data_IF_843597148866
#
_entry.id   IF_843597148866
#
_cell.length_a   1.000
_cell.length_b   1.000
_cell.length_c   1.000
_cell.angle_alpha   90.00
_cell.angle_beta   90.00
_cell.angle_gamma   90.00
#
_symmetry.space_group_name_H-M   'P 1'
#
loop_
_entity.id
_entity.type
_entity.pdbx_description
1 polymer ?
#
# COMPACT_ATOMS: atom_id res chain seq x y z
N UNK A 1 54.26 -35.56 16.64
CA UNK A 1 53.93 -36.79 16.12
C UNK A 1 52.58 -36.24 15.28
N UNK A 2 52.32 -35.67 14.30
CA UNK A 2 51.81 -36.18 12.81
C UNK A 2 50.53 -36.93 12.65
N UNK A 3 50.09 -36.30 11.86
CA UNK A 3 49.42 -36.14 11.04
C UNK A 3 48.35 -35.45 10.21
N UNK A 4 48.81 -35.02 9.09
CA UNK A 4 47.55 -34.71 7.90
C UNK A 4 46.99 -34.85 7.14
N UNK A 5 45.55 -34.74 7.19
CA UNK A 5 44.77 -35.30 5.95
C UNK A 5 44.03 -34.94 5.50
N UNK A 6 44.72 -33.76 3.87
CA UNK A 6 43.67 -32.81 3.15
C UNK A 6 42.94 -33.92 2.11
N UNK A 7 41.39 -34.11 2.04
CA UNK A 7 41.11 -34.32 0.89
C UNK A 7 40.57 -33.29 0.04
N UNK A 8 41.36 -32.81 -1.23
CA UNK A 8 40.55 -32.25 -2.22
C UNK A 8 39.60 -33.11 -3.12
N UNK A 9 38.64 -32.98 -3.27
CA UNK A 9 38.07 -33.93 -4.44
C UNK A 9 37.50 -32.83 -5.18
N UNK A 10 38.54 -32.90 -6.29
CA UNK A 10 38.23 -31.87 -7.74
C UNK A 10 36.93 -32.74 -8.09
N UNK A 11 36.20 -32.40 -8.78
CA UNK A 11 34.75 -32.63 -9.47
C UNK A 11 34.93 -32.14 -10.94
N UNK A 12 35.25 -32.99 -12.01
CA UNK A 12 35.91 -32.67 -13.17
C UNK A 12 34.25 -32.42 -14.20
N UNK A 13 33.80 -31.61 -14.73
CA UNK A 13 32.21 -31.72 -15.25
C UNK A 13 32.55 -31.81 -17.15
N UNK A 14 32.84 -32.94 -17.54
CA UNK A 14 32.88 -32.83 -18.95
C UNK A 14 31.94 -31.99 -19.73
N UNK A 15 32.27 -31.40 -20.64
CA UNK A 15 31.36 -30.85 -21.89
C UNK A 15 31.02 -32.18 -22.53
N UNK A 16 29.73 -31.79 -22.92
CA UNK A 16 29.06 -33.07 -23.80
C UNK A 16 28.22 -31.65 -24.83
N UNK A 17 28.49 -32.11 -26.13
CA UNK A 17 27.93 -30.98 -27.04
C UNK A 17 26.96 -32.17 -27.15
N UNK A 18 26.02 -31.57 -27.60
CA UNK A 18 24.36 -32.12 -28.75
C UNK A 18 24.34 -31.44 -30.24
N UNK A 19 24.57 -31.72 -30.97
CA UNK A 19 24.19 -31.05 -32.51
C UNK A 19 22.75 -32.04 -32.41
N UNK A 20 22.09 -30.74 -32.85
CA UNK A 20 20.66 -30.65 -34.15
C UNK A 20 20.21 -32.20 -34.82
N UNK A 21 18.98 -31.88 -33.92
CA UNK A 21 18.26 -32.52 -35.35
C UNK A 21 16.47 -31.82 -35.31
N UNK A 22 16.15 -30.97 -36.56
CA UNK A 22 15.32 -30.53 -37.13
C UNK A 22 14.27 -31.43 -37.78
N UNK A 23 13.29 -31.47 -37.03
CA UNK A 23 12.34 -32.46 -38.14
C UNK A 23 11.08 -31.47 -38.04
N UNK A 24 10.41 -30.77 -38.93
CA UNK A 24 8.94 -29.55 -39.75
C UNK A 24 7.90 -31.18 -39.31
N UNK A 25 6.74 -30.71 -39.15
CA UNK A 25 5.62 -30.99 -38.58
C UNK A 25 4.68 -30.46 -38.67
N UNK A 26 3.78 -29.74 -39.73
CA UNK A 26 2.82 -28.75 -39.57
C UNK A 26 1.62 -29.54 -39.70
N UNK A 27 1.11 -29.37 -38.73
CA UNK A 27 -0.96 -29.81 -38.75
C UNK A 27 -1.30 -28.71 -37.77
N UNK A 28 -2.00 -27.71 -38.12
CA UNK A 28 -3.54 -27.41 -38.05
C UNK A 28 -4.30 -27.90 -36.60
N UNK A 29 -4.34 -27.02 -35.93
CA UNK A 29 -5.01 -27.00 -34.21
C UNK A 29 -5.36 -25.37 -34.19
N UNK A 30 -6.18 -24.05 -35.18
CA UNK A 30 -6.55 -22.84 -34.28
C UNK A 30 -6.97 -23.37 -33.29
N UNK A 31 -6.87 -23.19 -31.67
CA UNK A 31 -7.37 -23.27 -30.30
C UNK A 31 -7.51 -21.72 -30.50
N UNK A 32 -8.43 -21.06 -30.71
CA UNK A 32 -8.93 -19.79 -30.35
C UNK A 32 -8.38 -19.62 -28.90
N UNK A 33 -7.36 -18.86 -28.28
CA UNK A 33 -7.05 -18.17 -27.40
C UNK A 33 -8.01 -17.39 -27.34
N UNK A 34 -8.93 -16.44 -26.40
CA UNK A 34 -9.98 -15.58 -26.07
C UNK A 34 -9.01 -14.36 -25.99
N UNK A 35 -8.80 -13.85 -27.18
CA UNK A 35 -8.01 -12.38 -27.42
C UNK A 35 -9.01 -11.46 -27.09
N UNK A 36 -9.85 -11.75 -25.39
CA UNK A 36 -10.67 -10.52 -25.26
C UNK A 36 -9.85 -9.51 -24.60
N UNK A 37 -8.77 -9.34 -24.73
CA UNK A 37 -8.28 -8.02 -23.83
C UNK A 37 -9.39 -6.11 -24.63
N UNK A 38 -10.33 -6.26 -23.93
CA UNK A 38 -11.26 -4.87 -24.10
C UNK A 38 -10.14 -3.81 -24.43
N UNK A 39 -10.48 -3.32 -25.23
CA UNK A 39 -9.54 -2.50 -25.90
C UNK A 39 -10.30 -0.93 -25.26
N UNK A 40 -9.65 -0.57 -24.12
CA UNK A 40 -9.43 0.70 -23.25
C UNK A 40 -10.38 2.17 -24.12
N UNK A 41 -11.58 1.84 -24.25
CA UNK A 41 -11.85 3.18 -25.30
C UNK A 41 -12.37 4.39 -24.19
N UNK A 42 -11.87 4.39 -23.28
CA UNK A 42 -11.96 5.80 -21.94
C UNK A 42 -10.53 5.84 -21.63
N UNK A 43 -10.17 6.93 -21.70
CA UNK A 43 -8.72 7.27 -20.99
C UNK A 43 -9.02 6.73 -19.03
N UNK A 44 -8.11 6.67 -18.87
CA UNK A 44 -7.69 6.37 -17.12
C UNK A 44 -8.32 7.24 -16.55
N UNK A 45 -8.60 6.61 -14.90
CA UNK A 45 -9.59 7.58 -14.37
C UNK A 45 -7.82 8.16 -13.40
N UNK A 46 -8.21 9.68 -13.67
CA UNK A 46 -6.90 10.33 -12.92
C UNK A 46 -7.20 9.81 -11.37
N UNK A 47 -6.44 10.00 -10.58
CA UNK A 47 -5.91 9.24 -9.34
C UNK A 47 -4.67 10.47 -9.11
N UNK A 48 -5.45 11.37 -8.03
CA UNK A 48 -4.14 12.53 -7.44
C UNK A 48 -3.21 12.16 -6.21
N UNK A 49 -3.97 11.15 -5.54
CA UNK A 49 -3.05 11.07 -4.34
C UNK A 49 -3.95 9.32 -3.70
N UNK A 50 -3.13 9.44 -2.32
CA UNK A 50 -3.65 8.19 -1.25
C UNK A 50 -4.13 8.79 -0.54
N UNK A 51 -5.76 8.80 -0.26
CA UNK A 51 -6.29 9.84 0.54
C UNK A 51 -6.56 9.16 2.22
N UNK A 52 -6.94 7.56 2.21
CA UNK A 52 -6.92 7.13 3.80
C UNK A 52 -6.77 5.80 4.16
N UNK A 53 -6.64 5.31 5.39
CA UNK A 53 -6.82 3.70 4.99
C UNK A 53 -7.84 3.43 6.36
N UNK A 54 -8.40 2.87 6.52
CA UNK A 54 -9.12 2.10 7.21
C UNK A 54 -8.75 0.91 8.04
N UNK A 55 -8.75 0.76 9.78
CA UNK A 55 -8.14 -0.06 10.59
C UNK A 55 -9.39 -0.78 11.38
N UNK A 56 -9.60 -2.08 11.09
CA UNK A 56 -10.03 -2.81 12.17
C UNK A 56 -9.25 -3.27 13.30
N UNK A 57 -9.51 -3.07 14.43
CA UNK A 57 -8.84 -3.38 15.32
C UNK A 57 -9.33 -3.96 17.01
N UNK A 58 -8.98 -4.49 17.73
CA UNK A 58 -9.31 -5.27 18.37
C UNK A 58 -10.05 -4.24 20.06
N UNK A 59 -9.45 -3.32 19.89
CA UNK A 59 -10.11 -2.10 21.06
C UNK A 59 -10.08 -0.69 20.08
N UNK A 60 -11.14 -0.53 19.74
CA UNK A 60 -11.10 0.89 18.74
C UNK A 60 -10.60 2.29 19.96
N UNK A 61 -11.00 2.17 21.19
CA UNK A 61 -10.66 3.34 22.26
C UNK A 61 -8.86 3.43 22.98
N UNK A 62 -8.59 1.69 22.38
CA UNK A 62 -7.01 1.95 22.79
C UNK A 62 -6.08 2.30 21.56
N UNK A 63 -6.76 1.85 20.45
CA UNK A 63 -6.01 2.02 19.43
C UNK A 63 -6.02 3.48 18.99
N UNK A 64 -7.45 3.95 19.51
CA UNK A 64 -7.42 5.64 19.39
C UNK A 64 -6.54 6.36 19.86
N UNK A 65 -6.62 6.20 21.38
CA UNK A 65 -5.42 6.77 22.51
C UNK A 65 -3.73 6.46 21.89
N UNK A 66 -3.92 5.04 21.75
CA UNK A 66 -2.22 4.75 20.99
C UNK A 66 -2.11 5.90 19.97
N UNK A 67 -2.59 5.49 18.82
CA UNK A 67 -2.30 6.64 17.48
C UNK A 67 -2.17 7.98 18.14
N UNK A 68 -3.42 8.63 18.77
CA UNK A 68 -2.76 10.13 19.35
C UNK A 68 -1.69 10.34 19.83
N UNK A 69 -1.61 9.29 21.08
CA UNK A 69 -0.68 9.51 21.71
C UNK A 69 0.70 9.71 20.80
N UNK A 70 0.96 8.90 20.27
CA UNK A 70 2.13 8.65 19.43
C UNK A 70 2.21 9.98 18.40
N UNK A 71 1.33 10.14 17.50
CA UNK A 71 1.55 10.88 16.12
C UNK A 71 0.76 12.38 16.81
N UNK A 72 -0.36 12.42 17.90
CA UNK A 72 -0.95 13.87 18.07
C UNK A 72 -1.77 13.64 17.06
N UNK A 73 -2.63 13.38 16.48
CA UNK A 73 -3.46 13.21 15.48
C UNK A 73 -5.09 13.89 15.73
N UNK A 74 -5.58 14.99 14.98
CA UNK A 74 -6.97 15.34 15.93
C UNK A 74 -7.75 14.65 14.89
N UNK A 75 -9.15 14.82 15.85
CA UNK A 75 -10.27 13.79 15.17
C UNK A 75 -10.91 15.33 14.59
N UNK A 76 -11.19 14.89 12.79
CA UNK A 76 -11.92 15.75 11.55
C UNK A 76 -13.16 14.99 11.45
N UNK A 77 -13.68 14.36 11.49
CA UNK A 77 -14.60 13.14 11.71
C UNK A 77 -15.31 11.85 12.18
N UNK A 78 -16.72 12.06 12.74
CA UNK A 78 -17.18 10.51 13.24
C UNK A 78 -18.11 10.03 12.20
N UNK A 79 -17.84 8.48 11.72
CA UNK A 79 -18.73 8.22 10.88
C UNK A 79 -19.49 6.84 12.00
N UNK A 80 -20.22 7.12 12.46
CA UNK A 80 -20.89 6.52 13.73
C UNK A 80 -19.63 6.13 14.39
N UNK A 81 -19.81 4.96 14.73
CA UNK A 81 -18.48 4.07 16.03
C UNK A 81 -17.23 4.98 15.23
N UNK A 82 -17.17 4.59 13.79
CA UNK A 82 -15.82 5.18 13.51
C UNK A 82 -15.11 6.46 13.59
N UNK A 83 -14.18 6.69 14.05
CA UNK A 83 -12.88 7.94 14.42
C UNK A 83 -12.30 8.23 13.41
N UNK A 84 -12.29 9.44 12.81
CA UNK A 84 -11.41 9.94 11.88
C UNK A 84 -10.51 10.69 12.27
N UNK A 85 -9.00 10.26 11.99
CA UNK A 85 -7.96 10.96 12.56
C UNK A 85 -7.27 11.70 11.76
N UNK A 86 -7.12 13.08 11.39
CA UNK A 86 -6.56 13.60 10.39
C UNK A 86 -4.95 13.40 9.97
N UNK A 87 -4.28 12.88 8.95
CA UNK A 87 -3.18 13.18 8.85
C UNK A 87 -2.59 14.06 7.90
N UNK A 88 -1.58 14.61 8.78
CA UNK A 88 -0.99 16.61 8.20
C UNK A 88 -2.09 17.20 8.02
N UNK A 89 -1.57 18.13 7.25
CA UNK A 89 -2.61 19.40 6.85
C UNK A 89 -3.71 19.05 5.91
N UNK A 90 -4.04 18.37 5.13
CA UNK A 90 -4.97 18.22 3.80
C UNK A 90 -5.82 16.98 4.72
N UNK A 91 -6.57 16.45 3.07
CA UNK A 91 -7.29 15.62 4.13
C UNK A 91 -7.66 14.19 4.09
N UNK A 92 -5.90 13.78 3.88
CA UNK A 92 -5.64 12.45 4.27
C UNK A 92 -6.24 11.86 6.31
N UNK A 93 -5.96 11.04 5.73
CA UNK A 93 -6.53 10.11 7.55
C UNK A 93 -6.60 8.74 7.43
N UNK A 94 -6.71 8.68 9.06
CA UNK A 94 -6.45 7.10 9.58
C UNK A 94 -7.96 6.92 10.09
N UNK A 95 -8.74 6.23 9.51
CA UNK A 95 -9.91 5.64 10.25
C UNK A 95 -9.47 4.42 11.07
N UNK A 96 -10.33 4.94 12.21
CA UNK A 96 -9.95 3.57 13.38
C UNK A 96 -11.31 3.08 13.31
N UNK A 97 -11.78 1.93 12.87
CA UNK A 97 -13.43 0.89 12.91
C UNK A 97 -13.79 1.33 14.38
N UNK A 98 -15.17 1.47 14.41
CA UNK A 98 -16.02 1.87 15.74
C UNK A 98 -16.40 0.42 16.57
N UNK A 99 -16.14 -0.56 15.88
CA UNK A 99 -16.18 -2.17 16.41
C UNK A 99 -15.38 -3.15 16.85
N UNK A 100 -15.10 -3.74 17.77
CA UNK A 100 -13.95 -4.56 18.50
C UNK A 100 -14.04 -5.66 17.07
N UNK A 101 -12.98 -5.92 16.58
CA UNK A 101 -12.42 -6.83 15.57
C UNK A 101 -11.53 -8.31 15.80
N UNK A 102 -12.01 -9.37 15.88
CA UNK A 102 -11.30 -10.97 15.91
C UNK A 102 -10.02 -10.71 15.21
N UNK A 103 -10.44 -9.80 14.26
CA UNK A 103 -9.14 -10.00 13.25
C UNK A 103 -9.09 -8.50 12.57
N UNK A 104 -7.88 -8.48 13.24
CA UNK A 104 -7.41 -6.48 13.48
C UNK A 104 -6.16 -6.92 11.85
N UNK A 105 -6.88 -5.69 10.90
CA UNK A 105 -5.67 -5.10 9.97
C UNK A 105 -6.20 -3.92 9.20
N UNK A 106 -5.75 -3.42 7.96
CA UNK A 106 -5.51 -2.88 7.45
C UNK A 106 -6.88 -3.02 6.28
N UNK A 107 -8.26 -2.50 6.53
CA UNK A 107 -9.64 -3.12 5.90
C UNK A 107 -9.14 -2.77 3.76
N UNK A 108 -9.19 -1.55 3.90
CA UNK A 108 -9.01 -0.67 2.83
C UNK A 108 -8.22 0.16 3.19
N UNK A 109 -7.72 0.99 1.64
CA UNK A 109 -6.88 1.87 1.31
C UNK A 109 -7.90 2.83 0.45
N UNK A 110 -8.13 4.16 0.66
CA UNK A 110 -8.39 4.48 -0.56
C UNK A 110 -7.92 5.82 -1.23
N UNK A 111 -7.93 6.19 -2.61
CA UNK A 111 -7.06 6.69 -3.87
C UNK A 111 -8.40 7.84 -3.69
N UNK A 112 -7.87 8.90 -4.06
CA UNK A 112 -8.25 9.99 -4.20
C UNK A 112 -8.64 10.45 -5.78
N UNK A 113 -10.03 10.54 -6.18
CA UNK A 113 -10.04 10.56 -7.99
C UNK A 113 -10.14 11.94 -7.90
N UNK A 114 -9.42 12.65 -8.91
CA UNK A 114 -9.80 13.96 -9.85
C UNK A 114 -11.27 14.06 -9.87
N UNK A 115 -12.31 15.09 -9.91
CA UNK A 115 -13.58 15.73 -10.35
C UNK A 115 -14.74 14.19 -10.52
N UNK A 116 -14.84 14.11 -9.34
CA UNK A 116 -15.34 12.13 -8.34
C UNK A 116 -16.77 12.82 -8.47
N UNK A 117 -17.58 11.50 -10.13
CA UNK A 117 -18.90 11.56 -9.98
C UNK A 117 -18.88 9.57 -9.53
N UNK A 118 -19.47 9.33 -8.78
CA UNK A 118 -19.72 8.02 -7.96
C UNK A 118 -20.77 6.93 -9.30
N UNK A 119 -21.11 7.41 -10.05
CA UNK A 119 -22.05 6.40 -11.01
C UNK A 119 -21.29 6.68 -11.76
N UNK A 120 -20.28 7.79 -13.47
CA UNK A 120 -19.37 7.49 -14.16
C UNK A 120 -18.59 6.39 -13.30
N UNK A 121 -17.75 6.78 -12.33
CA UNK A 121 -16.67 5.82 -11.66
C UNK A 121 -17.15 4.30 -12.17
N UNK A 122 -18.75 3.98 -11.07
CA UNK A 122 -19.12 2.51 -11.25
C UNK A 122 -19.31 2.09 -13.05
N UNK A 123 -19.60 3.10 -13.84
CA UNK A 123 -19.57 2.63 -15.26
C UNK A 123 -18.04 2.33 -15.84
N UNK A 124 -17.82 3.25 -15.67
CA UNK A 124 -15.78 3.26 -15.52
C UNK A 124 -15.19 1.64 -15.15
N UNK A 125 -15.47 1.27 -13.85
CA UNK A 125 -15.05 0.19 -13.56
C UNK A 125 -15.66 -0.60 -14.44
N UNK A 126 -17.08 -1.03 -14.24
CA UNK A 126 -17.87 -1.90 -15.07
C UNK A 126 -17.37 -1.69 -16.74
N UNK A 127 -16.64 -0.86 -17.45
CA UNK A 127 -16.48 -1.38 -18.69
C UNK A 127 -15.02 -1.61 -18.47
N UNK A 128 -14.39 -1.71 -17.68
CA UNK A 128 -12.88 -3.08 -17.15
C UNK A 128 -12.92 -3.37 -16.45
N UNK A 129 -13.76 -4.40 -16.33
CA UNK A 129 -14.10 -5.84 -15.71
C UNK A 129 -14.39 -5.73 -14.51
N UNK A 130 -14.74 -5.01 -13.77
CA UNK A 130 -15.07 -4.77 -12.14
C UNK A 130 -16.80 -4.74 -12.22
N UNK A 131 -17.18 -6.04 -12.00
CA UNK A 131 -18.74 -5.59 -11.88
C UNK A 131 -19.15 -4.83 -11.09
N UNK A 132 -20.28 -4.21 -11.37
CA UNK A 132 -21.16 -3.57 -10.43
C UNK A 132 -21.88 -4.96 -9.56
N UNK A 133 -22.01 -4.76 -8.65
CA UNK A 133 -22.45 -5.51 -7.69
C UNK A 133 -22.74 -5.29 -6.02
N UNK A 134 -23.29 -5.70 -4.82
CA UNK A 134 -22.99 -5.18 -3.14
C UNK A 134 -22.33 -5.92 -3.12
N UNK A 135 -21.05 -6.03 -3.54
CA UNK A 135 -19.57 -6.43 -2.78
C UNK A 135 -18.68 -5.92 -3.11
N UNK A 136 -17.29 -6.14 -2.37
CA UNK A 136 -16.04 -5.29 -2.88
C UNK A 136 -15.19 -7.14 -2.99
N UNK A 137 -15.63 -7.87 -3.51
CA UNK A 137 -14.93 -8.82 -3.65
C UNK A 137 -14.12 -8.89 -4.59
N UNK A 138 -13.05 -9.76 -5.51
CA UNK A 138 -12.67 -9.92 -6.62
C UNK A 138 -13.30 -9.49 -7.79
N UNK A 139 -12.30 -8.07 -8.17
CA UNK A 139 -13.35 -7.71 -9.40
C UNK A 139 -14.79 -7.25 -9.25
N UNK A 140 -15.16 -6.78 -8.11
CA UNK A 140 -16.48 -6.25 -8.04
C UNK A 140 -16.81 -5.51 -7.42
N UNK A 141 -17.23 -4.05 -7.86
CA UNK A 141 -17.39 -2.70 -6.81
C UNK A 141 -19.01 -2.45 -6.33
N UNK A 142 -18.92 -1.87 -5.25
CA UNK A 142 -20.30 -1.52 -4.56
C UNK A 142 -20.28 0.23 -4.07
N UNK A 143 -21.79 0.70 -4.05
CA UNK A 143 -22.11 2.08 -3.78
C UNK A 143 -22.09 1.32 -2.12
N UNK A 144 -21.58 2.15 -1.09
CA UNK A 144 -22.38 2.20 0.45
C UNK A 144 -22.86 4.14 0.26
N UNK A 145 -23.83 4.16 0.20
CA UNK A 145 -24.80 5.62 0.65
C UNK A 145 -24.60 6.04 2.19
N UNK A 146 -23.57 6.39 2.45
CA UNK A 146 -23.38 7.06 3.98
C UNK A 146 -24.16 8.37 4.67
N UNK A 147 -25.57 7.76 5.18
CA UNK A 147 -26.30 8.38 5.81
C UNK A 147 -26.21 9.43 6.63
N UNK A 148 -27.17 10.13 7.03
CA UNK A 148 -26.69 11.47 7.92
C UNK A 148 -26.54 10.67 9.81
N UNK A 149 -27.13 9.73 9.60
CA UNK A 149 -27.04 9.03 11.04
C UNK A 149 -25.50 8.42 11.73
N UNK A 150 -24.90 7.97 10.02
CA UNK A 150 -23.00 7.92 10.01
C UNK A 150 -22.26 9.38 9.76
N UNK A 151 -22.75 10.43 10.08
CA UNK A 151 -22.07 11.34 10.01
C UNK A 151 -22.01 11.55 8.04
N UNK A 152 -22.90 11.19 7.49
CA UNK A 152 -22.83 11.42 6.12
C UNK A 152 -23.76 13.30 5.64
N UNK A 153 -24.45 13.12 4.30
CA UNK A 153 -25.17 14.09 4.11
C UNK A 153 -26.69 13.73 4.03
N UNK A 154 -27.72 14.62 4.08
CA UNK A 154 -28.66 13.71 4.32
C UNK A 154 -29.36 13.06 3.40
N UNK A 155 -28.44 13.43 1.77
CA UNK A 155 -29.62 12.32 1.00
C UNK A 155 -28.01 10.88 1.05
N UNK A 156 -27.43 10.73 1.69
CA UNK A 156 -26.38 10.11 1.78
C UNK A 156 -24.46 10.80 1.35
N UNK A 157 -23.87 10.18 1.77
CA UNK A 157 -22.41 10.75 0.92
C UNK A 157 -22.14 9.03 0.12
N UNK A 158 -21.71 9.45 -0.79
CA UNK A 158 -21.28 8.13 -2.01
C UNK A 158 -20.18 7.79 -1.32
N UNK A 159 -19.29 6.17 -0.98
CA UNK A 159 -18.72 6.06 -0.82
C UNK A 159 -18.66 4.39 -1.65
N UNK A 160 -17.26 4.43 -2.62
CA UNK A 160 -17.61 3.17 -4.00
C UNK A 160 -16.21 2.58 -3.51
N UNK A 161 -16.50 0.90 -3.36
CA UNK A 161 -15.31 0.52 -3.32
C UNK A 161 -14.93 -1.05 -4.16
N UNK A 162 -14.25 -1.05 -4.15
CA UNK A 162 -14.72 -2.31 -5.28
C UNK A 162 -13.02 -3.11 -4.90
N UNK A 163 -12.76 -4.42 -5.11
CA UNK A 163 -11.71 -5.37 -5.28
C UNK A 163 -10.75 -5.70 -6.32
N UNK A 164 -9.93 -5.35 -6.02
CA UNK A 164 -8.83 -5.76 -6.84
C UNK A 164 -8.63 -6.71 -7.48
N UNK A 165 -7.94 -7.65 -8.55
CA UNK A 165 -8.32 -9.26 -8.66
C UNK A 165 -7.80 -10.05 -7.82
N UNK A 166 -7.23 -9.96 -6.71
CA UNK A 166 -6.99 -10.63 -5.44
C UNK A 166 -7.73 -10.26 -4.68
N UNK A 167 -8.66 -9.30 -4.68
CA UNK A 167 -9.92 -9.35 -3.92
C UNK A 167 -9.44 -8.32 -2.58
N UNK A 168 -8.30 -7.68 -3.04
CA UNK A 168 -8.02 -6.50 -1.92
C UNK A 168 -9.22 -4.87 -2.30
N UNK A 169 -9.33 -4.97 -1.13
CA UNK A 169 -10.75 -3.43 -1.28
C UNK A 169 -9.99 -2.08 -1.41
N UNK A 170 -10.19 -1.89 -2.33
CA UNK A 170 -9.61 -0.11 -2.65
C UNK A 170 -11.04 0.48 -2.72
N UNK A 171 -10.71 1.74 -1.94
CA UNK A 171 -11.95 2.88 -1.94
C UNK A 171 -11.56 3.90 -2.62
N UNK A 172 -12.61 4.66 -3.48
CA UNK A 172 -12.57 5.88 -4.68
C UNK A 172 -13.40 7.03 -3.96
N UNK A 173 -12.70 8.02 -3.69
CA UNK A 173 -13.51 9.13 -3.19
C UNK A 173 -12.52 10.10 -4.02
N UNK A 174 -13.43 11.43 -3.94
CA UNK A 174 -13.05 12.62 -4.65
C UNK A 174 -12.11 13.31 -3.44
N UNK A 175 -10.79 13.99 -4.23
CA UNK A 175 -9.83 14.59 -3.93
C UNK A 175 -10.09 15.81 -2.23
N UNK A 176 -11.24 16.19 -2.32
CA UNK A 176 -11.73 16.58 -0.96
C UNK A 176 -11.76 15.86 -0.17
N UNK A 177 -12.41 14.53 0.16
CA UNK A 177 -12.81 13.77 0.55
C UNK A 177 -12.17 13.40 2.06
N UNK A 178 -12.72 14.14 3.18
CA UNK A 178 -11.82 14.18 4.72
C UNK A 178 -12.57 13.10 5.57
N UNK A 179 -13.33 12.25 5.35
CA UNK A 179 -14.60 11.25 6.18
C UNK A 179 -15.79 12.36 6.41
N UNK A 180 -15.83 13.54 6.48
CA UNK A 180 -16.87 14.05 6.82
C UNK A 180 -18.30 13.82 5.82
N UNK A 181 -19.43 15.09 6.24
CA UNK A 181 -20.49 15.11 5.80
C UNK A 181 -20.36 15.97 4.52
N UNK A 182 -21.34 16.10 3.51
CA UNK A 182 -21.29 16.99 2.25
C UNK A 182 -21.64 15.97 1.59
N UNK A 183 -21.89 16.08 -0.25
CA UNK A 183 -22.02 15.22 -1.26
C UNK A 183 -20.92 14.25 -1.19
N UNK A 184 -19.47 15.43 -1.13
CA UNK A 184 -18.04 14.33 -1.39
C UNK A 184 -17.52 13.81 0.09
N UNK A 185 -18.30 14.33 1.15
CA UNK A 185 -17.60 13.49 2.36
C UNK A 185 -16.69 14.99 2.99
N UNK A 186 -16.62 15.75 2.06
CA UNK A 186 -15.96 17.16 2.44
C UNK A 186 -16.33 18.01 3.28
N UNK A 187 -17.19 17.81 4.00
CA UNK A 187 -17.57 18.37 5.49
C UNK A 187 -17.14 18.34 6.73
N UNK A 188 -15.73 18.43 6.76
CA UNK A 188 -15.39 17.69 8.04
C UNK A 188 -15.64 19.14 9.51
N UNK A 189 -15.13 18.54 10.83
CA UNK A 189 -15.59 18.88 11.89
C UNK A 189 -14.97 20.74 11.22
N UNK A 190 -15.54 21.91 11.45
CA UNK A 190 -15.47 23.13 11.97
C UNK A 190 -13.98 22.71 12.16
N UNK A 191 -13.82 22.50 13.63
CA UNK A 191 -13.32 22.97 14.65
C UNK A 191 -12.37 21.53 14.71
N UNK A 192 -11.23 20.79 14.60
CA UNK A 192 -10.73 19.73 14.61
C UNK A 192 -10.91 19.37 15.93
N UNK A 193 -10.91 17.97 16.27
CA UNK A 193 -10.89 17.62 18.16
C UNK A 193 -9.69 17.63 18.63
N UNK A 194 -9.22 18.16 19.30
CA UNK A 194 -7.39 18.13 19.29
C UNK A 194 -6.93 16.74 19.86
N UNK A 195 -6.29 15.81 20.07
CA UNK A 195 -5.38 14.94 20.55
C UNK A 195 -4.97 15.59 21.55
N UNK A 196 -5.28 14.38 22.50
CA UNK A 196 -5.01 14.76 24.20
C UNK A 196 -3.33 15.50 24.37
N UNK A 197 -2.93 14.77 23.48
CA UNK A 197 -1.10 15.48 23.39
C UNK A 197 -0.73 15.79 22.09
N UNK A 198 0.19 16.68 21.96
CA UNK A 198 0.85 16.92 20.33
C UNK A 198 1.93 15.83 20.12
N UNK A 199 1.50 14.72 20.53
CA UNK A 199 2.50 13.68 19.70
C UNK A 199 3.83 13.55 19.78
N UNK A 200 4.67 12.23 19.45
CA UNK A 200 5.64 12.26 19.56
C UNK A 200 6.41 11.94 18.16
N UNK A 201 6.09 11.69 17.37
CA UNK A 201 6.30 11.68 16.29
C UNK A 201 5.41 12.81 14.82
N UNK A 202 5.86 13.68 14.05
CA UNK A 202 5.37 14.13 13.29
C UNK A 202 4.91 14.06 11.74
N UNK A 203 3.91 13.00 11.43
CA UNK A 203 3.55 12.61 10.26
C UNK A 203 2.98 13.85 9.51
N UNK A 204 3.37 13.68 8.22
CA UNK A 204 2.96 14.80 7.17
C UNK A 204 1.77 14.37 5.99
N UNK A 205 1.99 12.96 5.74
CA UNK A 205 1.24 12.16 4.69
C UNK A 205 1.26 10.62 4.61
N UNK A 206 0.17 10.12 3.82
CA UNK A 206 0.71 8.87 3.45
C UNK A 206 1.54 8.86 2.20
N UNK A 207 2.62 7.95 2.60
CA UNK A 207 3.94 7.50 1.16
C UNK A 207 3.54 6.79 0.44
N UNK A 208 2.70 5.52 1.23
CA UNK A 208 3.03 4.06 0.08
C UNK A 208 2.11 3.01 0.53
N UNK A 209 1.41 2.36 -0.17
CA UNK A 209 0.94 1.25 0.54
C UNK A 209 1.62 -0.14 -0.48
N UNK A 210 1.92 -1.02 0.57
CA UNK A 210 2.79 -2.03 -0.01
C UNK A 210 1.74 -3.63 0.01
N UNK A 211 0.96 -3.76 -1.20
CA UNK A 211 0.34 -5.19 -1.28
C UNK A 211 0.81 -6.42 -1.71
N UNK A 212 0.55 -7.96 -0.97
CA UNK A 212 0.87 -8.68 -1.24
C UNK A 212 0.06 -9.43 -2.20
N UNK A 213 0.53 -9.62 -3.54
CA UNK A 213 -0.26 -10.06 -4.62
C UNK A 213 -0.35 -11.16 -4.98
N UNK A 214 -1.12 -12.03 -5.90
CA UNK A 214 -0.80 -13.62 -5.91
C UNK A 214 0.22 -13.61 -7.70
N UNK A 215 -0.39 -13.04 -8.27
CA UNK A 215 0.17 -12.08 -9.65
C UNK A 215 0.63 -10.87 -10.07
N UNK A 216 1.95 -10.58 -9.84
CA UNK A 216 2.23 -9.37 -9.99
C UNK A 216 1.84 -8.73 -10.91
N UNK A 217 1.99 -9.16 -12.39
CA UNK A 217 1.92 -8.92 -13.70
C UNK A 217 0.82 -8.47 -13.83
N UNK A 218 -0.06 -9.05 -13.48
CA UNK A 218 -1.95 -9.08 -13.59
C UNK A 218 -2.21 -8.02 -12.50
N UNK A 219 -1.90 -7.93 -11.71
CA UNK A 219 -2.03 -6.16 -10.83
C UNK A 219 -1.41 -5.01 -11.37
N UNK A 220 -0.12 -5.45 -11.57
CA UNK A 220 0.26 -4.29 -12.44
C UNK A 220 -0.66 -3.83 -13.67
N UNK A 221 -0.88 -4.77 -14.72
CA UNK A 221 -2.19 -4.29 -15.78
C UNK A 221 -3.44 -3.60 -15.24
N UNK A 222 -4.19 -4.25 -14.05
CA UNK A 222 -5.23 -3.94 -14.08
C UNK A 222 -5.00 -2.49 -13.04
N UNK A 223 -3.71 -2.23 -12.20
CA UNK A 223 -3.68 -0.40 -11.65
C UNK A 223 -3.20 0.57 -13.12
N UNK A 224 -2.59 -0.29 -13.76
CA UNK A 224 -2.16 0.72 -15.17
C UNK A 224 -3.25 0.93 -16.07
N UNK A 225 -4.21 -0.20 -15.66
CA UNK A 225 -5.33 0.17 -17.33
C UNK A 225 -6.38 0.94 -16.73
N UNK A 226 -6.52 0.74 -15.12
CA UNK A 226 -7.61 1.76 -14.31
C UNK A 226 -6.61 2.96 -14.33
N UNK A 227 -6.09 3.39 -13.63
CA UNK A 227 -5.07 4.45 -13.48
C UNK A 227 -4.08 5.24 -14.27
N UNK A 228 -3.68 4.32 -15.37
CA UNK A 228 -2.89 5.19 -15.98
C UNK A 228 -1.23 5.38 -14.88
N UNK A 229 -1.26 4.41 -13.75
CA UNK A 229 0.16 4.46 -12.91
C UNK A 229 1.59 4.17 -13.94
N UNK A 230 2.13 4.71 -14.04
CA UNK A 230 3.42 4.60 -14.31
C UNK A 230 4.54 4.09 -13.06
N UNK A 231 5.42 3.26 -13.80
CA UNK A 231 6.32 2.21 -13.09
C UNK A 231 7.14 3.67 -12.99
N UNK A 232 7.69 4.10 -12.02
CA UNK A 232 8.27 4.69 -11.95
C UNK A 232 9.92 4.62 -11.16
N UNK A 233 10.30 3.70 -10.62
CA UNK A 233 11.20 2.92 -9.86
C UNK A 233 10.62 1.48 -9.96
N UNK A 234 12.04 0.83 -9.01
CA UNK A 234 12.02 -0.33 -8.39
C UNK A 234 12.63 -0.67 -7.35
N UNK A 235 12.05 -1.44 -6.37
CA UNK A 235 12.84 -2.02 -5.39
C UNK A 235 12.80 -3.78 -5.32
N UNK A 236 14.34 -3.77 -6.05
CA UNK A 236 14.73 -5.09 -6.40
C UNK A 236 13.70 -5.69 -7.46
N UNK A 237 13.18 -6.80 -7.40
CA UNK A 237 12.14 -7.16 -8.32
C UNK A 237 10.38 -6.37 -8.26
N UNK A 238 10.68 -5.28 -6.87
CA UNK A 238 9.11 -5.27 -6.52
C UNK A 238 9.21 -3.62 -7.66
N UNK A 239 7.82 -3.58 -8.21
CA UNK A 239 7.84 -2.16 -8.85
C UNK A 239 6.87 -1.30 -8.18
N UNK A 240 7.38 0.03 -8.67
CA UNK A 240 6.57 1.06 -7.52
C UNK A 240 6.22 1.50 -8.96
N UNK A 241 4.53 1.71 -8.45
CA UNK A 241 3.70 2.28 -9.15
C UNK A 241 2.97 3.76 -8.76
N UNK A 242 3.36 5.07 -9.42
CA UNK A 242 3.78 6.29 -8.93
C UNK A 242 2.18 6.86 -9.10
N UNK A 243 2.20 7.46 -7.78
CA UNK A 243 0.25 7.98 -7.74
C UNK A 243 0.44 9.56 -8.01
N UNK A 244 -0.07 10.06 -8.86
CA UNK A 244 -0.39 11.57 -9.04
C UNK A 244 0.79 11.71 -9.49
N UNK A 245 1.07 13.37 -9.16
CA UNK A 245 2.69 13.97 -9.07
C UNK A 245 3.68 14.05 -8.28
N UNK A 246 3.27 13.56 -6.89
CA UNK A 246 3.83 13.36 -5.95
C UNK A 246 4.88 12.06 -5.38
N UNK A 247 5.06 11.74 -4.48
CA UNK A 247 5.95 10.72 -4.19
C UNK A 247 5.37 9.52 -3.57
N UNK A 248 3.96 9.67 -3.51
CA UNK A 248 3.01 8.58 -3.38
C UNK A 248 3.10 7.36 -4.19
N UNK A 249 2.76 6.44 -4.12
CA UNK A 249 2.79 5.18 -4.60
C UNK A 249 2.10 3.68 -4.38
N UNK A 250 1.78 2.76 -5.20
CA UNK A 250 2.16 1.21 -4.33
C UNK A 250 3.06 0.79 -4.94
N UNK A 251 2.99 -0.54 -4.21
CA UNK A 251 4.25 -1.23 -4.20
C UNK A 251 3.75 -2.77 -4.47
N UNK A 252 3.54 -3.39 -5.35
CA UNK A 252 2.80 -4.63 -5.85
C UNK A 252 4.16 -5.78 -5.37
N UNK A 253 4.18 -6.64 -4.21
CA UNK A 253 4.92 -7.77 -4.26
C UNK A 253 4.44 -8.92 -4.42
N UNK A 254 4.64 -9.99 -5.28
CA UNK A 254 4.37 -11.00 -5.65
C UNK A 254 4.69 -11.81 -4.59
N UNK A 255 3.42 -12.79 -4.20
CA UNK A 255 3.28 -13.38 -3.17
C UNK A 255 2.27 -15.20 -3.76
N UNK A 256 2.51 -15.67 -4.63
CA UNK A 256 1.62 -16.25 -5.02
C UNK A 256 1.08 -17.41 -4.21
N UNK A 257 1.83 -17.75 -3.19
CA UNK A 257 1.41 -18.79 -1.96
C UNK A 257 1.12 -18.13 -0.80
N UNK A 258 0.68 -16.82 -0.74
CA UNK A 258 0.27 -16.50 0.70
C UNK A 258 -1.19 -15.68 0.25
N UNK A 259 -2.07 -15.88 1.12
CA UNK A 259 -2.97 -14.36 1.46
C UNK A 259 -2.99 -13.05 0.28
N UNK A 260 -3.46 -13.09 -0.32
CA UNK A 260 -3.78 -11.54 -0.33
C UNK A 260 -3.50 -10.34 0.54
N UNK A 261 -3.32 -9.51 0.68
CA UNK A 261 -3.47 -8.71 1.34
C UNK A 261 -2.97 -7.14 0.97
N UNK A 262 -3.23 -5.86 2.08
CA UNK A 262 -2.34 -4.59 2.27
C UNK A 262 -1.52 -5.41 3.62
N UNK A 263 -0.26 -5.11 2.90
CA UNK A 263 0.75 -5.80 4.04
C UNK A 263 1.01 -4.84 4.63
N UNK A 264 1.48 -3.39 4.35
CA UNK A 264 1.13 -2.03 5.18
C UNK A 264 1.35 -1.08 4.31
N UNK A 265 1.14 0.24 5.00
CA UNK A 265 0.99 1.47 5.00
C UNK A 265 2.44 2.24 5.10
N UNK A 266 2.45 3.06 4.91
CA UNK A 266 3.63 3.76 5.12
C UNK A 266 3.38 5.22 4.81
N UNK A 267 3.86 6.07 6.29
CA UNK A 267 3.63 7.39 6.83
C UNK A 267 4.89 7.93 6.68
N UNK A 268 4.80 9.24 5.60
CA UNK A 268 6.09 10.41 5.78
C UNK A 268 5.73 11.12 7.06
N UNK A 269 7.27 11.07 7.71
CA UNK A 269 7.66 11.69 9.01
C UNK A 269 8.40 12.83 8.31
N UNK A 270 8.83 13.59 9.92
CA UNK A 270 9.08 14.56 9.85
C UNK A 270 10.68 14.10 9.99
N UNK A 271 11.87 14.86 9.95
CA UNK A 271 13.19 14.87 10.65
C UNK A 271 13.68 13.07 10.93
N UNK A 272 13.21 12.39 9.81
CA UNK A 272 13.44 11.29 9.93
C UNK A 272 15.20 10.87 10.31
N UNK A 273 15.03 10.63 11.57
CA UNK A 273 16.56 9.73 12.09
C UNK A 273 16.03 8.40 12.56
N UNK A 274 16.39 7.35 12.46
CA UNK A 274 16.30 6.37 12.99
C UNK A 274 16.67 6.04 14.38
N UNK A 275 17.90 6.72 15.07
CA UNK A 275 17.65 6.39 16.24
C UNK A 275 16.92 7.20 17.52
N UNK A 276 16.44 8.42 17.00
CA UNK A 276 15.37 9.17 17.52
C UNK A 276 14.12 8.85 17.24
N UNK A 277 13.38 8.16 16.53
CA UNK A 277 12.48 7.46 15.98
C UNK A 277 12.44 6.42 16.81
N UNK A 278 13.78 5.34 16.50
CA UNK A 278 13.51 3.73 17.73
C UNK A 278 13.73 4.27 19.34
N UNK A 279 14.44 5.60 19.72
CA UNK A 279 14.14 6.34 21.36
C UNK A 279 12.90 6.32 21.64
N UNK A 280 11.97 7.09 20.90
CA UNK A 280 10.73 7.50 20.98
C UNK A 280 9.54 6.02 20.73
N UNK A 281 9.94 5.15 20.02
CA UNK A 281 8.82 3.96 19.62
C UNK A 281 9.53 3.27 21.13
N UNK A 282 10.51 3.24 21.70
CA UNK A 282 11.08 3.05 22.91
C UNK A 282 10.66 3.36 23.75
N UNK A 283 10.13 4.86 24.52
CA UNK A 283 9.78 5.11 25.31
C UNK A 283 8.31 4.97 25.36
N UNK A 284 7.97 4.64 24.09
CA UNK A 284 6.50 4.70 24.05
C UNK A 284 5.64 2.84 24.33
N UNK A 285 6.72 2.31 24.30
CA UNK A 285 6.12 1.14 25.24
C UNK A 285 7.17 -0.11 24.19
N UNK A 286 7.14 0.62 22.89
CA UNK A 286 7.52 -0.79 21.85
C UNK A 286 8.86 -1.52 22.22
N UNK A 287 9.13 -2.53 21.78
CA UNK A 287 10.23 -3.45 21.74
C UNK A 287 10.82 -3.37 20.37
N UNK A 288 12.40 -2.72 20.62
CA UNK A 288 13.05 -2.52 19.19
C UNK A 288 13.95 -3.87 18.93
N UNK A 289 13.80 -4.30 17.82
CA UNK A 289 14.52 -5.60 17.01
C UNK A 289 15.72 -5.20 16.86
N UNK A 290 16.07 -3.68 16.02
CA UNK A 290 17.32 -3.51 15.44
C UNK A 290 17.18 -3.95 13.66
N UNK A 291 18.15 -4.49 13.21
CA UNK A 291 18.17 -4.65 12.19
C UNK A 291 17.44 -6.47 11.63
N UNK A 292 16.75 -6.93 12.57
CA UNK A 292 16.43 -8.18 12.91
C UNK A 292 15.43 -8.46 11.72
N UNK A 293 15.24 -9.68 11.54
CA UNK A 293 14.45 -10.01 10.10
C UNK A 293 12.58 -10.28 10.61
N UNK A 294 12.27 -8.70 11.06
CA UNK A 294 10.83 -8.35 11.13
C UNK A 294 10.18 -8.46 12.23
N UNK A 295 9.00 -7.67 12.44
CA UNK A 295 7.98 -8.18 13.61
C UNK A 295 7.42 -9.47 13.85
N UNK A 296 7.24 -9.96 14.69
CA UNK A 296 6.06 -11.64 14.59
C UNK A 296 4.98 -11.30 16.13
N UNK A 297 4.88 -10.17 16.29
CA UNK A 297 4.00 -9.37 17.32
C UNK A 297 3.68 -8.59 17.55
N UNK A 298 2.55 -7.36 18.42
CA UNK A 298 2.44 -6.37 18.46
C UNK A 298 3.37 -5.68 18.90
N UNK A 299 3.54 -4.03 18.94
CA UNK A 299 4.39 -3.52 19.85
C UNK A 299 6.46 -3.75 19.49
N UNK A 300 6.17 -4.00 18.45
CA UNK A 300 7.57 -3.98 17.89
C UNK A 300 8.00 -3.03 16.79
N UNK A 301 9.51 -3.01 16.80
CA UNK A 301 9.61 -1.57 15.66
C UNK A 301 11.56 -2.51 15.22
N UNK A 302 11.70 -2.68 14.39
CA UNK A 302 12.32 -3.31 13.36
C UNK A 302 13.14 -1.81 12.02
N UNK A 303 14.14 -1.78 11.54
CA UNK A 303 14.29 -1.26 10.40
C UNK A 303 15.53 -2.40 9.20
N UNK A 304 15.24 -2.25 8.06
CA UNK A 304 15.67 -2.85 7.26
C UNK A 304 16.58 -2.07 6.56
N UNK A 305 17.74 -2.53 5.51
CA UNK A 305 18.70 -1.39 4.84
C UNK A 305 18.51 -1.97 3.51
N UNK A 306 18.07 -1.42 2.87
CA UNK A 306 17.36 -1.78 1.30
C UNK A 306 19.09 -1.32 0.59
N UNK A 307 20.02 -2.51 0.23
CA UNK A 307 21.39 -2.20 -1.03
C UNK A 307 20.83 -1.88 -1.91
N UNK A 308 22.00 -1.57 -2.15
CA UNK A 308 22.29 -1.41 -4.10
C UNK A 308 21.45 -2.27 -4.88
N UNK A 309 22.25 -3.32 -4.97
CA UNK A 309 21.13 -4.45 -5.31
C UNK A 309 19.79 -4.49 -5.51
N UNK A 310 18.97 -4.25 -4.86
CA UNK A 310 17.80 -3.72 -4.76
C UNK A 310 17.00 -2.34 -5.02
N UNK A 311 17.82 -1.06 -5.48
CA UNK A 311 17.11 -0.08 -5.62
C UNK A 311 17.40 0.90 -4.55
N UNK A 312 18.49 0.40 -3.69
CA UNK A 312 18.68 1.21 -2.64
C UNK A 312 20.45 1.46 -2.81
N UNK A 313 20.64 2.91 -1.56
CA UNK A 313 22.05 3.22 -1.20
C UNK A 313 22.85 2.26 -1.30
N UNK A 314 24.39 2.36 -1.33
CA UNK A 314 25.21 1.39 -1.19
C UNK A 314 25.45 1.04 0.23
N UNK A 315 25.34 1.93 0.92
CA UNK A 315 25.28 1.96 2.62
C UNK A 315 23.91 1.59 3.19
N UNK A 316 23.16 1.43 2.32
CA UNK A 316 21.42 0.67 2.05
C UNK A 316 20.38 1.69 2.85
N UNK A 317 19.69 1.96 1.96
CA UNK A 317 18.37 3.14 2.34
C UNK A 317 17.30 2.31 3.48
N UNK A 318 17.77 2.95 4.48
CA UNK A 318 16.89 2.56 5.71
C UNK A 318 15.27 3.00 5.35
N UNK A 319 14.64 1.39 5.75
CA UNK A 319 12.99 1.33 5.72
C UNK A 319 12.86 0.74 7.19
N UNK A 320 12.05 1.79 7.94
CA UNK A 320 11.75 1.41 9.61
C UNK A 320 10.27 1.39 9.43
N UNK A 321 10.18 -0.08 10.41
CA UNK A 321 8.64 -0.61 10.77
C UNK A 321 8.48 -0.63 11.87
N UNK A 322 7.32 -0.01 12.71
CA UNK A 322 6.63 -0.52 13.76
C UNK A 322 4.97 -1.82 13.31
N UNK A 323 4.75 -2.32 14.58
CA UNK A 323 3.78 -2.82 14.67
C UNK A 323 2.97 -2.20 15.85
N UNK A 324 1.40 -1.51 15.46
CA UNK A 324 0.47 -0.76 16.47
C UNK A 324 0.21 -2.02 17.56
N UNK A 325 -0.89 -1.47 18.43
CA UNK A 325 -1.39 -2.78 19.89
C UNK A 325 -1.97 -4.16 18.97
N UNK A 326 -2.46 -3.90 17.90
CA UNK A 326 -2.54 -5.45 16.96
C UNK A 326 -1.86 -5.73 16.36
N UNK A 327 -0.76 -5.31 15.97
CA UNK A 327 0.47 -6.07 15.01
C UNK A 327 0.24 -5.26 13.93
N UNK A 328 -0.66 -4.54 13.64
CA UNK A 328 -0.45 -3.85 12.30
C UNK A 328 0.38 -3.33 11.88
N UNK A 329 1.31 -3.90 10.57
CA UNK A 329 2.77 -3.19 10.53
C UNK A 329 2.09 -1.90 9.17
N UNK A 330 3.03 -0.66 10.54
CA UNK A 330 3.25 0.61 9.41
C UNK A 330 4.66 0.33 9.28
N UNK A 331 5.08 1.03 8.38
CA UNK A 331 6.19 2.22 7.61
C UNK A 331 6.14 3.22 8.47
N UNK A 332 7.51 4.09 8.61
CA UNK A 332 7.70 5.14 8.99
C UNK A 332 9.32 5.27 7.76
N UNK A 333 8.43 6.63 7.09
CA UNK A 333 9.89 7.31 6.17
C UNK A 333 10.22 8.75 5.83
N UNK A 334 10.93 9.16 5.27
CA UNK A 334 11.16 10.54 5.62
C UNK A 334 10.49 11.06 4.15
N UNK A 335 10.13 12.04 4.63
CA UNK A 335 9.05 13.15 3.52
C UNK A 335 9.60 13.53 2.08
N UNK A 336 10.68 12.65 1.91
CA UNK A 336 11.18 12.98 0.42
C UNK A 336 11.35 11.49 0.14
N UNK A 337 11.43 10.35 0.71
CA UNK A 337 11.34 9.37 0.53
C UNK A 337 10.08 8.93 -0.88
N UNK A 338 10.72 8.66 -1.80
CA UNK A 338 9.53 8.07 -3.05
C UNK A 338 10.08 6.64 -3.82
N UNK A 339 10.15 5.87 -2.71
CA UNK A 339 10.92 4.54 -2.82
C UNK A 339 12.33 4.12 -4.16
N UNK A 340 12.89 5.29 -4.45
CA UNK A 340 13.74 5.27 -4.94
C UNK A 340 15.20 5.04 -4.41
N UNK A 341 16.26 5.37 -5.17
CA UNK A 341 17.99 5.21 -4.89
C UNK A 341 17.86 6.32 -3.94
N UNK A 342 19.21 6.46 -3.70
CA UNK A 342 19.94 7.47 -2.19
C UNK A 342 19.76 6.83 -0.68
N UNK A 343 20.35 7.33 0.17
CA UNK A 343 20.25 7.50 1.51
C UNK A 343 18.92 7.32 2.14
N UNK A 344 17.85 8.40 1.94
CA UNK A 344 16.25 8.46 2.12
C UNK A 344 15.40 8.01 0.98
N UNK A 345 16.10 7.20 -0.20
CA UNK A 345 15.54 6.60 -0.88
C UNK A 345 14.40 7.86 -1.53
N UNK A 346 15.03 9.22 -1.93
CA UNK A 346 14.69 10.17 -2.51
C UNK A 346 14.98 10.61 -3.88
N UNK A 347 15.62 9.57 -4.26
CA UNK A 347 16.31 10.05 -5.88
C UNK A 347 15.21 8.37 -6.86
N UNK A 348 14.32 9.04 -7.00
CA UNK A 348 13.07 8.58 -7.96
C UNK A 348 13.34 8.97 -9.96
N UNK A 349 12.92 8.28 -10.36
CA UNK A 349 13.00 8.40 -12.34
C UNK A 349 13.33 6.64 -12.78
N UNK A 350 13.02 6.76 -14.01
CA UNK A 350 13.15 5.78 -14.62
C UNK A 350 14.40 4.63 -14.67
N UNK A 351 14.72 4.26 -13.42
CA UNK A 351 15.63 3.06 -13.33
C UNK A 351 15.46 2.23 -13.79
N UNK A 352 16.14 1.36 -15.22
CA UNK A 352 16.15 0.26 -15.24
C UNK A 352 16.36 -0.28 -14.27
N UNK A 353 15.53 -1.83 -14.64
CA UNK A 353 15.08 -3.13 -14.11
C UNK A 353 16.63 -3.59 -13.35
N UNK A 354 17.06 -3.57 -12.19
CA UNK A 354 18.24 -3.91 -11.64
C UNK A 354 18.36 -5.14 -11.82
N UNK A 355 17.08 -5.58 -11.86
CA UNK A 355 17.40 -7.44 -11.62
C UNK A 355 17.59 -8.05 -13.54
N UNK A 356 17.48 -6.94 -14.28
CA UNK A 356 17.86 -7.29 -16.03
C UNK A 356 16.53 -8.40 -16.37
N UNK A 357 15.58 -8.35 -15.51
CA UNK A 357 14.27 -9.37 -16.20
C UNK A 357 13.11 -8.59 -16.85
N UNK A 358 13.66 -8.52 -17.89
CA UNK A 358 12.12 -7.93 -18.34
C UNK A 358 10.57 -8.88 -18.28
N UNK A 359 9.88 -8.35 -17.47
CA UNK A 359 7.99 -9.08 -17.11
C UNK A 359 7.76 -9.07 -18.10
#
# INVERSE_FOLDING_TARGET
MNNKNNNNVKINIGRRNFVSSMAALAAAGIIGVPTGLATQNSPPMSVSAINHMTLAVSDPAASLAWYQGLFGLPIVARQGGTVVLQVGDGPQFIAIGGNASDNPRITHYCLAVDNFDHSEAVQFLADNGVEAANASAAMQSRVRMRGEEFGGAVNGTPELYFGDPDGIVVQLQDSSYCGGAGLLGEECLPTAEPAPTNGLLSIREFNHFTLFVTDQARSIQFYQSLFGLPIDTFQGALPVLRIGSGKQFLALSNQPTRRSQIHHASLAVEDFDIDRIFSVLKSYGLKILGEAGGANGPLQAYVTLRGANRGGAPEGTPELYFTDPDGILVQLQDVSYCGGNGYLGNECGIVENPTGRNN
#
